data_IF_346770289873
#
_entry.id   IF_346770289873
#
_cell.length_a   1.000
_cell.length_b   1.000
_cell.length_c   1.000
_cell.angle_alpha   90.00
_cell.angle_beta   90.00
_cell.angle_gamma   90.00
#
_symmetry.space_group_name_H-M   'P 1'
#
loop_
_entity.id
_entity.type
_entity.pdbx_description
1 polymer ?
#
# COMPACT_ATOMS: atom_id res chain seq x y z
N UNK A 1 -5.49 17.11 6.41
CA UNK A 1 -6.82 16.83 5.86
C UNK A 1 -7.28 18.10 5.95
N UNK A 2 -8.78 17.96 5.25
CA UNK A 2 -9.51 19.20 4.68
C UNK A 2 -10.99 18.34 5.57
N UNK A 3 -12.32 19.67 6.21
CA UNK A 3 -13.39 19.18 6.22
C UNK A 3 -13.88 19.44 4.83
N UNK A 4 -14.43 18.53 3.93
CA UNK A 4 -15.38 18.97 2.76
C UNK A 4 -17.26 18.56 3.33
N UNK A 5 -18.12 18.79 3.24
CA UNK A 5 -19.32 18.82 3.12
C UNK A 5 -19.46 17.55 4.45
N UNK A 6 -19.12 18.40 5.51
CA UNK A 6 -18.57 17.22 6.88
C UNK A 6 -18.10 16.15 6.88
N UNK A 7 -17.21 16.08 5.60
CA UNK A 7 -16.60 14.74 6.30
C UNK A 7 -14.73 15.06 6.09
N UNK A 8 -14.22 13.98 6.59
CA UNK A 8 -12.80 14.18 6.86
C UNK A 8 -12.11 13.50 5.29
N UNK A 9 -11.32 14.43 4.38
CA UNK A 9 -10.44 14.16 3.51
C UNK A 9 -9.22 14.74 3.37
N UNK A 10 -8.30 13.49 2.92
CA UNK A 10 -6.90 13.44 2.86
C UNK A 10 -6.35 15.06 1.89
N UNK A 11 -5.91 15.62 1.90
CA UNK A 11 -5.22 16.56 1.08
C UNK A 11 -3.85 16.32 0.42
N UNK A 12 -3.80 16.35 -1.03
CA UNK A 12 -2.45 15.83 -1.65
C UNK A 12 -2.01 16.89 -2.08
N UNK A 13 -0.54 16.75 -2.52
CA UNK A 13 0.37 17.67 -3.38
C UNK A 13 1.30 18.32 -2.07
N UNK A 14 2.30 19.82 -2.58
CA UNK A 14 3.54 19.70 -2.05
C UNK A 14 3.15 20.02 -0.22
N UNK A 15 4.10 19.24 0.60
CA UNK A 15 3.98 19.79 2.26
C UNK A 15 2.67 18.63 2.47
N UNK A 16 1.79 17.93 1.96
CA UNK A 16 0.71 17.30 2.30
C UNK A 16 1.36 15.45 2.10
N UNK A 17 0.17 14.79 2.07
CA UNK A 17 0.46 13.60 1.11
C UNK A 17 0.57 13.21 -0.14
N UNK A 18 1.92 12.77 -0.80
CA UNK A 18 2.27 12.42 -1.97
C UNK A 18 1.23 11.14 -2.68
N UNK A 19 0.11 10.72 -2.60
CA UNK A 19 -0.61 9.67 -2.45
C UNK A 19 -1.79 9.84 -1.82
N UNK A 20 -3.34 9.68 -2.96
CA UNK A 20 -4.40 9.76 -2.08
C UNK A 20 -4.49 8.17 -0.94
N UNK A 21 -5.28 8.24 -0.09
CA UNK A 21 -5.02 7.41 1.21
C UNK A 21 -4.05 7.46 1.77
N UNK A 22 -2.29 8.10 1.51
CA UNK A 22 -1.42 7.95 2.46
C UNK A 22 -1.70 8.15 3.71
N UNK A 23 -2.40 9.13 4.30
CA UNK A 23 -2.72 9.13 5.72
C UNK A 23 -2.74 7.59 6.26
N UNK A 24 -4.06 7.08 6.08
CA UNK A 24 -4.86 6.10 6.28
C UNK A 24 -3.39 5.17 6.63
N UNK A 25 -2.65 4.66 5.35
CA UNK A 25 -1.97 3.77 5.10
C UNK A 25 -0.81 3.93 6.20
N UNK A 26 -0.28 5.12 6.77
CA UNK A 26 0.31 5.36 7.68
C UNK A 26 0.21 5.17 9.03
N UNK A 27 -1.16 5.80 9.07
CA UNK A 27 -1.86 5.30 10.67
C UNK A 27 -2.17 3.82 10.34
N UNK A 28 -2.24 2.61 9.67
CA UNK A 28 -2.36 0.99 9.96
C UNK A 28 -0.87 1.13 10.33
N UNK A 29 0.23 1.32 9.39
CA UNK A 29 1.51 1.00 9.41
C UNK A 29 2.00 1.11 11.08
N UNK A 30 1.42 2.41 11.12
CA UNK A 30 1.62 2.82 13.15
C UNK A 30 1.30 1.95 13.76
N UNK A 31 -0.11 1.25 13.37
CA UNK A 31 -1.06 0.77 14.41
C UNK A 31 -2.00 1.30 14.97
N UNK A 32 -2.02 2.52 14.34
CA UNK A 32 -3.09 3.61 15.57
C UNK A 32 -4.07 2.68 15.48
N UNK A 33 -5.30 3.16 16.32
CA UNK A 33 -6.41 2.16 16.41
C UNK A 33 -7.50 2.58 16.10
N UNK A 34 -8.40 2.19 15.24
CA UNK A 34 -9.35 3.01 14.51
C UNK A 34 -10.57 3.80 15.29
N UNK A 35 -10.48 3.51 16.41
CA UNK A 35 -11.18 4.75 17.34
C UNK A 35 -10.51 5.48 18.12
N UNK A 36 -9.10 5.84 17.51
CA UNK A 36 -8.43 7.00 17.66
C UNK A 36 -8.46 8.31 17.15
N UNK A 37 -9.09 9.31 18.31
CA UNK A 37 -9.49 10.97 17.56
C UNK A 37 -8.93 11.57 16.65
N UNK A 38 -9.24 11.76 15.79
CA UNK A 38 -8.66 13.21 14.70
C UNK A 38 -9.40 14.56 14.98
N UNK A 39 -8.52 15.16 15.28
CA UNK A 39 -8.98 16.97 15.42
C UNK A 39 -8.96 17.15 14.45
N UNK A 40 -9.97 18.24 13.96
CA UNK A 40 -9.92 19.03 12.35
C UNK A 40 -10.83 19.86 12.85
N UNK A 41 -9.85 21.06 12.70
CA UNK A 41 -10.26 22.56 13.58
C UNK A 41 -10.42 22.19 14.99
N UNK A 42 -12.41 22.49 14.96
CA UNK A 42 -13.14 22.53 15.98
C UNK A 42 -13.38 21.13 15.95
N UNK A 43 -13.45 20.46 15.34
CA UNK A 43 -14.25 18.72 15.07
C UNK A 43 -13.28 17.76 15.32
N UNK A 44 -13.66 17.52 16.22
CA UNK A 44 -13.57 15.47 16.56
C UNK A 44 -14.31 14.46 15.49
N UNK A 45 -12.90 14.07 14.77
CA UNK A 45 -13.24 12.66 14.46
C UNK A 45 -12.49 11.85 15.20
N UNK A 46 -12.33 10.30 13.81
CA UNK A 46 -12.00 9.15 13.97
C UNK A 46 -11.01 8.69 13.10
N UNK A 47 -10.18 7.73 13.03
CA UNK A 47 -10.07 7.06 12.45
C UNK A 47 -10.68 6.57 11.45
N UNK A 48 -11.93 5.48 11.80
CA UNK A 48 -13.08 5.21 11.57
C UNK A 48 -13.63 6.07 10.54
N UNK A 49 -13.82 7.16 10.82
CA UNK A 49 -14.17 8.30 9.57
C UNK A 49 -13.56 8.48 8.55
N UNK A 50 -12.12 8.51 8.68
CA UNK A 50 -11.38 7.86 7.25
C UNK A 50 -11.52 6.86 6.87
N UNK A 51 -11.38 5.76 7.44
CA UNK A 51 -11.28 4.38 6.43
C UNK A 51 -13.04 4.37 5.65
N UNK A 52 -14.06 4.71 6.74
CA UNK A 52 -15.34 5.03 5.88
C UNK A 52 -14.88 6.07 4.44
N UNK A 53 -14.56 7.43 4.69
CA UNK A 53 -14.14 7.89 3.49
C UNK A 53 -13.45 7.26 2.36
N UNK A 54 -12.26 7.10 2.82
CA UNK A 54 -11.03 5.82 1.63
C UNK A 54 -11.99 4.60 1.19
N UNK A 55 -13.04 4.20 2.02
CA UNK A 55 -14.21 3.56 1.57
C UNK A 55 -14.89 4.12 0.12
N UNK A 56 -15.35 4.93 0.38
CA UNK A 56 -17.08 5.91 -0.33
C UNK A 56 -15.68 6.57 -1.43
N UNK A 57 -14.33 6.90 -1.58
CA UNK A 57 -13.71 7.22 -2.55
C UNK A 57 -13.15 6.28 -3.13
N UNK A 58 -13.24 5.11 -3.31
CA UNK A 58 -12.75 4.17 -4.00
C UNK A 58 -13.47 3.95 -5.52
N UNK A 59 -12.58 4.45 -6.53
CA UNK A 59 -12.72 4.24 -8.07
C UNK A 59 -11.71 3.94 -9.00
N UNK A 60 -11.92 2.92 -9.62
CA UNK A 60 -11.37 1.65 -10.67
C UNK A 60 -10.26 2.39 -10.87
N UNK A 61 -10.13 4.34 -11.88
CA UNK A 61 -9.50 4.71 -12.29
C UNK A 61 -8.17 5.94 -11.86
N UNK A 62 -8.17 5.67 -10.53
CA UNK A 62 -7.19 5.80 -9.65
C UNK A 62 -6.23 5.05 -8.87
N UNK A 63 -5.51 5.63 -8.36
CA UNK A 63 -4.17 5.08 -7.72
C UNK A 63 -4.78 4.82 -6.09
N UNK A 64 -5.11 2.61 -6.14
CA UNK A 64 -5.56 2.51 -5.18
C UNK A 64 -4.68 1.93 -4.12
N UNK A 65 -3.49 2.21 -3.91
CA UNK A 65 -2.49 1.11 -3.63
C UNK A 65 -2.54 1.54 -2.44
N UNK A 66 -2.67 2.79 -1.61
CA UNK A 66 -2.55 3.38 -0.48
C UNK A 66 -4.25 2.92 0.07
N UNK A 67 -5.10 3.11 -0.62
CA UNK A 67 -6.76 2.46 -0.10
C UNK A 67 -6.25 0.83 0.47
N UNK A 68 -5.60 0.09 -0.33
CA UNK A 68 -5.24 -1.27 -0.35
C UNK A 68 -4.30 -1.88 0.62
N UNK A 69 -3.38 -0.32 1.09
CA UNK A 69 -2.65 -1.03 2.54
C UNK A 69 -3.38 -0.91 3.51
N UNK A 70 -3.89 0.69 3.54
CA UNK A 70 -4.76 1.14 4.97
C UNK A 70 -6.46 0.08 5.32
N UNK A 71 -6.97 0.14 3.87
CA UNK A 71 -8.11 -1.27 4.27
C UNK A 71 -7.92 -2.26 4.91
N UNK A 72 -6.64 -3.11 4.16
CA UNK A 72 -6.48 -4.23 4.49
C UNK A 72 -6.23 -4.51 6.00
N UNK A 73 -5.21 -3.31 6.78
CA UNK A 73 -5.06 -3.05 7.89
C UNK A 73 -6.42 -3.23 9.08
N UNK A 74 -7.66 -2.40 8.61
CA UNK A 74 -8.22 -2.22 9.40
C UNK A 74 -9.66 -2.89 9.10
N UNK A 75 -9.87 -3.51 7.70
CA UNK A 75 -10.86 -4.64 7.89
C UNK A 75 -10.99 -5.50 7.53
N UNK A 76 -11.87 -6.29 7.91
CA UNK A 76 -11.64 -8.19 7.77
C UNK A 76 -11.54 -8.26 5.97
N UNK A 77 -10.75 -9.14 5.63
CA UNK A 77 -10.64 -9.65 4.18
C UNK A 77 -11.79 -10.19 3.62
N UNK A 78 -12.97 -10.08 3.91
CA UNK A 78 -13.82 -10.61 2.99
C UNK A 78 -15.13 -9.11 3.89
N UNK A 79 -14.40 -7.76 3.64
CA UNK A 79 -15.47 -6.82 4.08
C UNK A 79 -15.82 -6.32 2.23
N UNK A 80 -17.15 -6.00 2.66
CA UNK A 80 -17.62 -5.46 1.28
C UNK A 80 -18.59 -3.85 1.38
N UNK A 81 -18.05 -3.02 0.28
CA UNK A 81 -19.12 -1.90 0.76
C UNK A 81 -19.51 -1.34 -0.20
N UNK A 82 -20.32 -0.26 -0.74
CA UNK A 82 -19.90 0.96 -1.33
C UNK A 82 -19.80 2.26 -1.85
N UNK A 83 -19.03 2.69 -2.76
CA UNK A 83 -18.24 3.93 -2.89
C UNK A 83 -19.60 5.06 -3.20
N UNK A 84 -19.45 6.24 -3.29
CA UNK A 84 -20.19 7.30 -3.47
C UNK A 84 -21.17 7.06 -4.24
N UNK A 85 -20.80 6.25 -5.43
CA UNK A 85 -21.67 6.23 -6.65
C UNK A 85 -22.49 4.78 -6.87
N UNK A 86 -22.89 3.99 -5.53
CA UNK A 86 -23.32 2.82 -5.28
C UNK A 86 -22.53 1.51 -6.18
N UNK A 87 -21.36 2.10 -6.33
CA UNK A 87 -21.33 0.67 -7.18
C UNK A 87 -20.10 -0.53 -5.96
N UNK A 88 -20.36 -1.69 -5.68
CA UNK A 88 -20.16 -2.60 -5.25
C UNK A 88 -18.64 -2.48 -4.77
N UNK A 89 -17.91 -2.91 -4.09
CA UNK A 89 -16.66 -3.08 -4.02
C UNK A 89 -16.27 -3.73 -2.68
N UNK A 90 -15.01 -4.67 -3.38
CA UNK A 90 -13.86 -5.70 -2.06
C UNK A 90 -12.60 -6.37 -2.52
N UNK A 91 -11.98 -6.21 -1.11
CA UNK A 91 -10.37 -6.77 -1.45
C UNK A 91 -10.36 -7.51 -3.09
N UNK A 92 -11.19 -8.58 -3.36
CA UNK A 92 -10.74 -8.71 -4.61
C UNK A 92 -10.75 -7.95 -6.42
N UNK A 93 -11.77 -7.36 -5.68
CA UNK A 93 -11.58 -6.01 -6.85
C UNK A 93 -10.84 -5.14 -6.70
N UNK A 94 -10.21 -5.02 -5.61
CA UNK A 94 -9.00 -3.84 -5.24
C UNK A 94 -7.31 -4.43 -5.59
N UNK A 95 -7.57 -5.82 -5.79
CA UNK A 95 -6.06 -6.52 -5.32
C UNK A 95 -6.37 -6.49 -7.39
N UNK A 96 -7.91 -6.90 -7.85
CA UNK A 96 -7.46 -7.33 -9.37
C UNK A 96 -7.26 -5.95 -10.43
N UNK A 97 -7.46 -4.65 -9.61
CA UNK A 97 -7.17 -3.38 -10.12
C UNK A 97 -5.87 -2.95 -9.66
N UNK A 98 -5.02 -3.47 -8.82
CA UNK A 98 -3.53 -3.05 -8.66
C UNK A 98 -2.55 -3.81 -9.79
N UNK A 99 -2.91 -5.04 -9.67
CA UNK A 99 -2.57 -6.36 -10.60
C UNK A 99 -2.59 -5.99 -12.04
N UNK A 100 -3.81 -5.16 -12.57
CA UNK A 100 -3.80 -4.53 -13.61
C UNK A 100 -2.44 -3.57 -14.18
N UNK A 101 -2.39 -2.81 -13.01
CA UNK A 101 -1.31 -1.80 -13.32
C UNK A 101 -0.01 -1.92 -13.56
N UNK A 102 0.84 -1.38 -14.28
CA UNK A 102 2.94 -1.64 -14.50
C UNK A 102 3.35 -1.32 -12.99
N UNK A 103 4.28 -2.05 -12.59
CA UNK A 103 5.53 -1.99 -11.92
C UNK A 103 6.30 -0.50 -12.09
N UNK A 104 6.57 -0.85 -13.52
CA UNK A 104 7.54 0.10 -13.86
C UNK A 104 7.39 1.12 -14.17
N UNK A 105 7.99 2.34 -13.98
CA UNK A 105 7.52 3.61 -14.79
C UNK A 105 6.67 4.60 -13.61
N UNK A 106 5.95 3.71 -12.67
CA UNK A 106 5.14 4.68 -11.74
C UNK A 106 6.11 4.78 -10.39
N UNK A 107 5.32 5.82 -9.58
CA UNK A 107 6.05 6.59 -8.74
C UNK A 107 6.27 5.79 -7.72
N UNK A 108 7.66 5.90 -7.53
CA UNK A 108 8.21 5.16 -5.88
C UNK A 108 8.70 3.68 -7.06
N UNK A 109 8.97 3.51 -8.13
CA UNK A 109 9.07 2.66 -8.96
C UNK A 109 8.23 1.40 -9.01
N UNK A 110 7.04 1.38 -8.00
CA UNK A 110 6.22 0.40 -7.89
C UNK A 110 6.36 -0.69 -6.13
N UNK A 111 7.27 -0.03 -5.47
CA UNK A 111 7.25 -0.48 -4.42
C UNK A 111 5.79 -1.12 -3.50
N UNK A 112 5.45 0.60 -3.70
CA UNK A 112 4.04 0.72 -2.75
C UNK A 112 3.15 -0.34 -3.33
N UNK A 113 3.07 -0.53 -4.67
CA UNK A 113 1.92 -1.68 -4.82
C UNK A 113 2.35 -3.30 -4.85
N UNK A 114 3.07 -3.11 -4.27
CA UNK A 114 4.39 -4.66 -4.05
C UNK A 114 3.62 -4.62 -2.49
N UNK A 115 3.44 -3.72 -1.74
CA UNK A 115 3.27 -3.32 -0.30
C UNK A 115 2.26 -3.47 0.23
N UNK A 116 1.09 -2.79 -0.77
CA UNK A 116 -0.31 -3.02 -0.85
C UNK A 116 -1.10 -4.43 -1.04
N UNK A 117 -0.19 -4.59 -1.94
CA UNK A 117 -0.64 -6.58 -1.80
C UNK A 117 -0.27 -7.61 -1.04
N UNK A 118 1.18 -7.22 -0.38
CA UNK A 118 1.65 -7.76 0.40
C UNK A 118 0.52 -7.80 1.87
N UNK A 119 0.18 -6.54 2.16
CA UNK A 119 -0.82 -6.39 2.95
C UNK A 119 -1.74 -7.29 2.93
N UNK A 120 -2.47 -6.84 2.29
CA UNK A 120 -3.76 -7.37 1.43
C UNK A 120 -4.02 -9.02 1.77
N UNK A 121 -2.52 -10.04 1.21
CA UNK A 121 -2.31 -11.12 1.56
C UNK A 121 -2.32 -11.67 3.04
N UNK A 122 -1.33 -11.30 3.37
CA UNK A 122 -1.37 -11.12 5.12
C UNK A 122 -2.11 -11.02 5.80
N UNK A 123 -3.41 -9.96 5.38
CA UNK A 123 -4.57 -9.45 6.24
C UNK A 123 -5.48 -11.06 6.03
N UNK A 124 -5.39 -11.40 4.66
CA UNK A 124 -6.18 -12.86 4.82
C UNK A 124 -5.81 -14.05 5.21
N UNK A 125 -4.59 -14.33 5.56
CA UNK A 125 -3.79 -14.92 5.80
C UNK A 125 -4.26 -14.96 7.71
N UNK A 126 -3.90 -14.18 8.13
CA UNK A 126 -4.50 -13.47 9.98
C UNK A 126 -5.42 -13.79 9.89
N UNK A 127 -6.57 -13.59 9.10
CA UNK A 127 -7.94 -14.07 9.12
C UNK A 127 -8.30 -15.64 8.97
N UNK A 128 -7.00 -15.95 8.73
CA UNK A 128 -7.06 -18.05 9.10
C UNK A 128 -8.07 -18.26 7.37
N UNK A 129 -8.16 -17.39 6.54
CA UNK A 129 -9.19 -17.96 5.35
C UNK A 129 -7.70 -18.18 4.08
N UNK A 130 -8.46 -18.73 3.18
CA UNK A 130 -8.31 -19.66 1.95
C UNK A 130 -7.51 -18.63 1.01
N UNK A 131 -6.40 -18.61 0.39
CA UNK A 131 -5.75 -17.81 -0.50
C UNK A 131 -5.80 -18.60 -1.53
N UNK A 132 -6.74 -18.04 -2.36
CA UNK A 132 -7.64 -18.19 -3.63
C UNK A 132 -8.05 -17.19 -4.61
N UNK A 133 -8.09 -17.69 -6.36
CA UNK A 133 -8.68 -16.72 -6.58
C UNK A 133 -7.03 -15.88 -7.08
N UNK A 134 -7.93 -14.16 -6.99
CA UNK A 134 -7.47 -13.04 -6.89
C UNK A 134 -5.60 -12.52 -5.46
N UNK A 135 -6.91 -13.26 -4.37
CA UNK A 135 -5.79 -13.44 -3.30
C UNK A 135 -4.01 -14.26 -3.54
N UNK A 136 -4.39 -15.68 -4.46
CA UNK A 136 -3.81 -16.65 -5.19
C UNK A 136 -2.72 -15.61 -5.94
N UNK A 137 -2.95 -14.91 -6.61
CA UNK A 137 -2.43 -14.04 -8.20
C UNK A 137 -1.67 -13.08 -7.34
N UNK A 138 -2.34 -12.08 -6.28
CA UNK A 138 -1.36 -11.53 -5.31
C UNK A 138 -0.16 -11.70 -4.38
N UNK A 139 -0.58 -13.13 -4.32
CA UNK A 139 0.69 -13.69 -3.10
C UNK A 139 1.53 -14.39 -4.49
N UNK A 140 1.53 -14.40 -5.36
CA UNK A 140 2.25 -15.43 -6.72
C UNK A 140 2.99 -13.96 -7.18
N UNK A 141 2.08 -13.21 -7.56
CA UNK A 141 3.19 -11.70 -7.76
C UNK A 141 3.94 -11.26 -6.89
N UNK A 142 3.44 -11.31 -5.59
CA UNK A 142 4.64 -10.79 -4.56
C UNK A 142 5.74 -11.43 -4.45
N UNK A 143 5.51 -13.11 -4.37
CA UNK A 143 6.67 -13.85 -4.23
C UNK A 143 7.97 -14.05 -5.86
N UNK A 144 6.88 -13.75 -6.93
CA UNK A 144 7.42 -13.37 -8.33
C UNK A 144 8.97 -12.52 -8.11
N UNK A 145 8.50 -11.12 -7.09
CA UNK A 145 9.28 -9.57 -7.00
C UNK A 145 10.11 -9.94 -6.17
N UNK A 146 9.74 -11.13 -5.18
CA UNK A 146 10.83 -11.42 -4.09
C UNK A 146 11.82 -11.91 -4.38
N UNK A 147 11.57 -13.09 -5.59
CA UNK A 147 13.10 -13.74 -6.40
C UNK A 147 14.02 -12.69 -6.89
N UNK A 148 13.28 -11.83 -7.70
CA UNK A 148 13.64 -10.87 -8.82
C UNK A 148 14.52 -9.60 -8.22
N UNK A 149 13.66 -9.46 -6.72
CA UNK A 149 14.27 -8.04 -5.95
C UNK A 149 15.43 -8.39 -5.84
N UNK A 150 16.03 -9.72 -5.06
CA UNK A 150 16.96 -10.43 -4.56
C UNK A 150 17.94 -10.26 -5.74
N UNK A 151 17.77 -10.51 -7.45
CA UNK A 151 18.66 -10.45 -8.25
C UNK A 151 18.94 -8.88 -8.94
N UNK A 152 17.99 -8.00 -8.05
CA UNK A 152 18.91 -6.78 -8.55
C UNK A 152 19.47 -5.68 -7.37
N UNK A 153 20.27 -6.74 -6.19
CA UNK A 153 20.62 -6.05 -5.61
C UNK A 153 22.24 -6.28 -5.55
N UNK A 154 22.99 -4.95 -5.72
CA UNK A 154 24.25 -4.62 -5.62
C UNK A 154 25.32 -5.26 -4.89
N UNK A 155 26.55 -4.88 -4.86
CA UNK A 155 27.80 -5.80 -4.33
C UNK A 155 28.01 -5.13 -3.04
N UNK A 156 27.78 -3.97 -2.76
CA UNK A 156 27.47 -2.79 -1.57
C UNK A 156 25.96 -3.10 -0.73
N UNK A 157 25.28 -4.10 -1.27
CA UNK A 157 24.25 -4.31 -0.39
C UNK A 157 22.99 -3.38 -0.86
N UNK A 158 23.04 -2.18 -1.60
CA UNK A 158 22.12 -1.13 -2.13
C UNK A 158 21.16 -1.91 -3.43
N UNK A 159 19.91 -1.63 -3.24
CA UNK A 159 19.47 -2.16 -4.26
C UNK A 159 19.35 -1.45 -5.86
N UNK A 160 19.07 -1.76 -7.01
CA UNK A 160 18.98 -1.27 -8.06
C UNK A 160 18.99 0.53 -8.36
N UNK A 161 19.03 1.20 -8.66
CA UNK A 161 19.04 2.73 -9.12
C UNK A 161 17.89 3.05 -9.93
N UNK A 162 17.59 2.22 -10.85
CA UNK A 162 16.72 1.72 -11.59
C UNK A 162 15.16 0.89 -11.37
N UNK A 163 15.25 0.41 -9.83
CA UNK A 163 14.00 0.08 -9.86
C UNK A 163 13.77 -1.39 -10.35
N UNK A 164 12.85 -1.63 -10.66
CA UNK A 164 12.49 -3.28 -11.72
C UNK A 164 13.03 -3.21 -12.52
N UNK A 165 13.75 -2.25 -13.95
CA UNK A 165 14.15 -2.20 -14.94
C UNK A 165 15.12 -3.12 -15.02
N UNK A 166 15.95 -3.51 -13.62
CA UNK A 166 16.85 -4.36 -14.30
C UNK A 166 18.01 -3.89 -13.46
N UNK A 167 19.46 -4.20 -12.95
CA UNK A 167 20.17 -4.22 -11.89
C UNK A 167 21.10 -2.56 -12.80
N UNK A 168 21.32 -1.99 -11.71
CA UNK A 168 22.19 -0.70 -12.14
C UNK A 168 22.75 -0.24 -10.44
N UNK A 169 23.75 0.75 -10.88
CA UNK A 169 24.23 1.17 -9.54
C UNK A 169 24.95 2.68 -10.23
N UNK A 170 24.25 3.29 -10.98
CA UNK A 170 24.33 4.28 -10.64
C UNK A 170 23.85 5.65 -10.63
N UNK A 171 23.98 6.75 -10.48
CA UNK A 171 23.61 8.11 -10.10
C UNK A 171 23.69 8.80 -8.79
N UNK A 172 23.35 9.73 -8.34
CA UNK A 172 23.65 10.36 -7.17
C UNK A 172 23.29 9.46 -5.58
N UNK A 173 24.00 9.85 -5.05
CA UNK A 173 23.60 8.86 -3.62
C UNK A 173 22.17 8.85 -3.21
N UNK A 174 21.28 10.12 -3.10
CA UNK A 174 20.21 10.31 -2.77
C UNK A 174 19.05 9.54 -3.43
N UNK A 175 19.61 9.15 -5.11
CA UNK A 175 18.85 8.17 -5.49
C UNK A 175 19.33 6.65 -5.41
N UNK A 176 20.40 6.46 -4.67
CA UNK A 176 20.21 4.98 -4.16
C UNK A 176 19.59 4.92 -3.11
N UNK A 177 19.75 6.09 -1.93
CA UNK A 177 18.88 5.85 -0.79
C UNK A 177 17.90 5.47 -1.16
N UNK A 178 17.20 6.91 -2.09
CA UNK A 178 15.78 6.41 -2.00
C UNK A 178 15.09 5.12 -2.31
N UNK A 179 16.30 4.56 -3.75
CA UNK A 179 15.61 3.07 -4.15
C UNK A 179 15.77 1.84 -3.09
N UNK A 180 16.69 1.91 -2.29
CA UNK A 180 17.20 1.38 -1.61
C UNK A 180 16.04 1.28 -0.40
N UNK A 181 16.01 2.24 0.20
CA UNK A 181 14.78 2.62 1.23
C UNK A 181 13.31 1.92 0.73
N UNK A 182 13.14 2.36 0.20
CA UNK A 182 11.70 1.96 -0.46
C UNK A 182 11.49 0.54 -1.07
N UNK A 183 12.68 -0.23 -1.07
CA UNK A 183 13.14 -1.52 -1.27
C UNK A 183 12.80 -2.17 -0.02
N UNK A 184 13.80 -1.74 0.86
CA UNK A 184 13.66 -2.59 1.89
C UNK A 184 12.31 -2.58 2.95
N UNK A 185 11.63 -1.39 2.89
CA UNK A 185 10.85 -0.88 3.20
C UNK A 185 9.58 -1.93 3.04
N UNK A 186 9.36 -2.61 1.88
CA UNK A 186 8.29 -3.33 1.31
C UNK A 186 9.11 -4.49 1.92
N UNK A 187 10.14 -5.02 1.76
CA UNK A 187 10.89 -6.42 2.47
C UNK A 187 10.52 -6.97 3.80
N UNK A 188 11.10 -5.59 4.04
CA UNK A 188 10.85 -6.15 5.99
C UNK A 188 9.21 -6.37 6.46
N UNK A 189 7.96 -6.12 5.78
CA UNK A 189 6.60 -5.79 5.17
C UNK A 189 6.28 -7.48 4.79
N UNK A 190 7.21 -7.87 3.89
CA UNK A 190 6.84 -8.99 3.28
C UNK A 190 7.19 -10.42 3.13
N UNK A 191 8.96 -10.14 3.75
CA UNK A 191 9.56 -11.70 3.69
C UNK A 191 9.25 -12.03 5.38
N UNK A 192 9.68 -13.54 5.27
CA UNK A 192 9.52 -13.90 6.41
C UNK A 192 10.83 -13.53 7.44
N UNK A 193 10.78 -13.66 8.87
CA UNK A 193 11.54 -12.84 9.48
C UNK A 193 12.97 -13.37 9.53
N UNK A 194 12.93 -14.98 9.41
CA UNK A 194 14.69 -15.68 9.11
C UNK A 194 15.01 -15.08 7.91
N UNK A 195 14.37 -14.37 6.73
CA UNK A 195 15.05 -14.48 6.23
C UNK A 195 15.80 -12.67 5.77
N UNK A 196 15.33 -12.23 7.36
CA UNK A 196 16.03 -10.94 7.50
C UNK A 196 17.31 -10.49 8.18
N UNK A 197 17.56 -12.11 8.57
CA UNK A 197 18.63 -11.26 9.46
C UNK A 197 20.24 -12.54 7.90
N UNK A 198 20.20 -13.28 7.48
CA UNK A 198 20.66 -14.00 6.18
C UNK A 198 21.32 -12.99 5.00
#
# INVERSE_FOLDING_TARGET
FLLADDRIQGREGPGFQGHPAQCLAIFAQSGIPPHSSLMLGNRELSVTDLIEEEQRTCVADMELTFKLIGLSFYLDSDAQWQNEQGEPWDFPKLIRLELAQPINGVTCGGTHRLMGLTCAVARRTADGKPITDQWWRANRFVQDYHAYTLTLQNRDGSFSTDWFRGRANSGPLDRKLQTTGHVLEWLVYSVPDEMLYD
#
